data_IF_029425285357
#
_entry.id   IF_029425285357
#
_cell.length_a   1.000
_cell.length_b   1.000
_cell.length_c   1.000
_cell.angle_alpha   90.00
_cell.angle_beta   90.00
_cell.angle_gamma   90.00
#
_symmetry.space_group_name_H-M   'P 1'
#
loop_
_entity.id
_entity.type
_entity.pdbx_description
1 polymer ?
#
# COMPACT_ATOMS: atom_id res chain seq x y z
N UNK A 1 -46.56 -5.73 -24.51
CA UNK A 1 -45.60 -5.64 -23.80
C UNK A 1 -44.03 -6.26 -24.40
N UNK A 2 -42.82 -5.59 -24.75
CA UNK A 2 -42.25 -6.17 -24.90
C UNK A 2 -40.67 -6.12 -23.95
N UNK A 3 -40.14 -6.67 -23.33
CA UNK A 3 -38.76 -5.96 -22.18
C UNK A 3 -37.47 -5.97 -22.91
N UNK A 4 -36.48 -5.44 -22.74
CA UNK A 4 -35.67 -4.89 -22.83
C UNK A 4 -35.37 -4.13 -21.78
N UNK A 5 -34.08 -5.11 -20.97
CA UNK A 5 -33.33 -5.29 -20.96
C UNK A 5 -32.26 -4.29 -21.43
N UNK A 6 -31.90 -3.46 -20.49
CA UNK A 6 -30.76 -2.60 -19.58
C UNK A 6 -29.12 -3.08 -19.68
N UNK A 7 -28.12 -3.79 -19.84
CA UNK A 7 -27.17 -3.50 -19.80
C UNK A 7 -26.13 -3.06 -21.09
N UNK A 8 -25.51 -2.23 -21.61
CA UNK A 8 -24.07 -2.04 -20.93
C UNK A 8 -23.72 -0.49 -21.04
N UNK A 9 -23.90 -0.19 -19.74
CA UNK A 9 -23.37 1.29 -19.70
C UNK A 9 -21.78 1.17 -18.82
N UNK A 10 -21.41 0.36 -18.54
CA UNK A 10 -20.22 -0.34 -17.46
C UNK A 10 -18.55 0.53 -18.62
N UNK A 11 -18.87 0.03 -20.22
CA UNK A 11 -17.86 -0.35 -20.74
C UNK A 11 -16.86 0.83 -21.01
N UNK A 12 -18.08 2.02 -21.55
CA UNK A 12 -17.76 3.35 -21.78
C UNK A 12 -16.83 4.07 -21.23
N UNK A 13 -17.01 3.90 -20.09
CA UNK A 13 -16.25 4.88 -18.66
C UNK A 13 -14.53 4.07 -18.59
N UNK A 14 -14.21 3.23 -19.05
CA UNK A 14 -13.16 2.97 -19.08
C UNK A 14 -12.11 3.24 -19.87
N UNK A 15 -12.49 3.56 -20.95
CA UNK A 15 -12.19 4.62 -22.75
C UNK A 15 -11.58 5.59 -22.57
N UNK A 16 -12.13 6.67 -21.87
CA UNK A 16 -11.85 7.94 -21.12
C UNK A 16 -10.95 7.85 -20.36
N UNK A 17 -9.89 6.97 -19.50
CA UNK A 17 -9.25 7.08 -18.78
C UNK A 17 -7.89 6.86 -18.99
N UNK A 18 -8.22 5.96 -20.49
CA UNK A 18 -6.88 5.42 -21.13
C UNK A 18 -6.27 6.33 -22.05
N UNK A 19 -7.25 7.27 -23.08
CA UNK A 19 -7.25 8.29 -23.70
C UNK A 19 -6.74 9.78 -23.09
N UNK A 20 -6.54 9.68 -21.95
CA UNK A 20 -5.48 11.04 -20.81
C UNK A 20 -4.34 10.73 -20.50
N UNK A 21 -3.63 9.87 -21.51
CA UNK A 21 -2.08 9.52 -20.55
C UNK A 21 -1.50 10.11 -21.95
N UNK A 22 -1.81 10.65 -22.85
CA UNK A 22 -1.02 10.97 -24.10
C UNK A 22 -1.10 12.49 -24.36
N UNK A 23 -1.28 13.77 -23.16
CA UNK A 23 -0.43 14.87 -23.51
C UNK A 23 0.36 15.47 -23.19
N UNK A 24 1.67 15.24 -23.44
CA UNK A 24 2.49 16.14 -23.79
C UNK A 24 2.68 17.61 -23.93
N UNK A 25 3.72 18.60 -23.16
CA UNK A 25 3.89 19.14 -22.34
C UNK A 25 3.15 20.69 -21.92
N UNK A 26 2.30 21.50 -20.96
CA UNK A 26 2.38 22.90 -20.58
C UNK A 26 4.40 22.89 -20.21
N UNK A 27 5.23 23.41 -20.97
CA UNK A 27 6.17 24.17 -20.73
C UNK A 27 5.71 25.53 -19.67
N UNK A 28 5.33 25.35 -18.55
CA UNK A 28 4.86 26.47 -17.46
C UNK A 28 5.81 25.91 -16.50
N UNK A 29 7.06 26.58 -16.28
CA UNK A 29 8.06 26.22 -14.96
C UNK A 29 7.62 26.75 -13.83
N UNK A 30 6.82 26.35 -13.14
CA UNK A 30 5.90 26.74 -12.00
C UNK A 30 5.55 24.69 -11.45
N UNK A 31 5.63 24.17 -12.24
CA UNK A 31 5.11 22.84 -11.68
C UNK A 31 6.60 21.72 -11.58
N UNK A 32 7.39 22.46 -11.00
CA UNK A 32 8.49 21.78 -9.93
C UNK A 32 8.55 21.69 -8.97
N UNK A 33 7.65 20.37 -8.36
CA UNK A 33 7.61 19.44 -7.24
C UNK A 33 7.47 18.53 -7.44
N UNK A 34 6.99 18.28 -5.42
CA UNK A 34 6.56 16.83 -5.28
C UNK A 34 5.59 16.07 -6.66
N UNK A 35 4.34 16.81 -6.84
CA UNK A 35 3.71 16.07 -7.61
C UNK A 35 4.19 15.13 -9.29
N UNK A 36 5.25 16.41 -9.72
CA UNK A 36 6.16 15.67 -11.15
C UNK A 36 7.29 14.65 -10.69
N UNK A 37 7.62 14.79 -9.36
CA UNK A 37 8.31 13.79 -8.65
C UNK A 37 7.70 12.51 -8.52
N UNK A 38 6.31 12.10 -8.06
CA UNK A 38 5.65 11.60 -7.96
C UNK A 38 5.12 10.40 -9.29
N UNK A 39 4.98 11.46 -10.45
CA UNK A 39 5.14 10.74 -11.30
C UNK A 39 5.96 10.58 -11.99
N UNK A 40 7.34 11.02 -11.41
CA UNK A 40 8.60 9.74 -12.04
C UNK A 40 8.67 9.27 -11.52
N UNK A 41 9.65 8.32 -12.29
CA UNK A 41 9.79 6.81 -11.99
C UNK A 41 10.41 6.94 -10.57
N UNK A 42 11.44 7.74 -10.44
CA UNK A 42 11.82 7.77 -9.41
C UNK A 42 10.93 7.72 -7.90
N UNK A 43 9.95 8.91 -8.22
CA UNK A 43 8.98 9.02 -7.38
C UNK A 43 8.22 8.11 -7.06
N UNK A 44 7.86 7.08 -8.08
CA UNK A 44 6.54 5.62 -7.79
C UNK A 44 7.86 4.75 -7.00
N UNK A 45 9.07 4.76 -7.13
CA UNK A 45 9.72 3.99 -6.40
C UNK A 45 9.76 4.08 -4.78
N UNK A 46 9.95 5.30 -4.49
CA UNK A 46 10.20 6.31 -3.05
C UNK A 46 8.87 5.73 -2.38
N UNK A 47 7.73 5.99 -3.36
CA UNK A 47 7.01 5.68 -2.74
C UNK A 47 6.05 4.70 -1.75
N UNK A 48 6.76 3.61 -2.80
CA UNK A 48 6.68 2.34 -2.88
C UNK A 48 7.33 1.98 -1.30
N UNK A 49 8.62 2.34 -1.34
CA UNK A 49 9.23 1.85 -0.05
C UNK A 49 8.54 2.62 1.25
N UNK A 50 8.08 3.89 1.06
CA UNK A 50 7.55 4.79 2.25
C UNK A 50 5.66 3.62 2.32
N UNK A 51 5.48 3.07 1.96
CA UNK A 51 4.51 2.40 2.38
C UNK A 51 5.00 0.88 2.42
N UNK A 52 5.69 0.43 2.13
CA UNK A 52 6.21 -1.39 2.65
C UNK A 52 7.10 -0.64 3.89
N UNK A 53 7.71 0.23 3.94
CA UNK A 53 7.84 0.81 5.26
C UNK A 53 6.86 0.99 6.86
N UNK A 54 5.75 1.85 6.11
CA UNK A 54 4.64 2.19 7.19
C UNK A 54 4.11 0.76 7.48
N UNK A 55 4.22 0.00 5.86
CA UNK A 55 2.99 -1.67 6.45
C UNK A 55 4.03 -2.61 7.21
N UNK A 56 5.10 -2.44 7.68
CA UNK A 56 6.36 -2.94 8.09
C UNK A 56 5.79 -2.48 9.68
N UNK A 57 6.34 -1.42 10.00
CA UNK A 57 5.36 -0.60 11.16
C UNK A 57 4.55 -0.95 11.46
N UNK A 58 3.19 -1.08 10.94
CA UNK A 58 2.04 -1.38 11.20
C UNK A 58 2.42 -2.73 11.77
N UNK A 59 2.81 -3.70 10.94
CA UNK A 59 2.81 -4.84 11.73
C UNK A 59 4.05 -5.02 12.67
N UNK A 60 4.71 -4.59 12.64
CA UNK A 60 5.92 -4.74 14.45
C UNK A 60 4.69 -4.11 14.98
N UNK A 61 3.62 -3.00 15.35
CA UNK A 61 3.39 -2.36 16.33
C UNK A 61 2.05 -3.74 16.81
N UNK A 62 1.15 -3.87 15.74
CA UNK A 62 0.32 -5.09 16.23
C UNK A 62 0.68 -6.40 16.28
N UNK A 63 1.95 -6.72 16.26
CA UNK A 63 2.75 -7.88 16.03
C UNK A 63 2.93 -7.97 17.57
N UNK A 64 3.36 -6.96 18.37
CA UNK A 64 4.37 -6.71 19.50
C UNK A 64 3.81 -7.29 20.55
N UNK A 65 1.96 -6.97 20.72
CA UNK A 65 1.78 -7.96 21.79
C UNK A 65 2.02 -9.35 22.12
N UNK A 66 1.71 -9.88 20.77
CA UNK A 66 1.84 -11.37 20.64
C UNK A 66 3.36 -11.79 20.83
N UNK A 67 3.92 -11.30 20.34
CA UNK A 67 5.33 -11.43 20.56
C UNK A 67 6.12 -11.77 21.91
N UNK A 68 5.21 -10.08 22.44
CA UNK A 68 5.63 -10.31 23.99
C UNK A 68 5.34 -11.37 24.70
N UNK A 69 3.91 -12.07 24.60
CA UNK A 69 2.99 -12.94 25.46
C UNK A 69 3.87 -13.98 25.12
N UNK A 70 4.26 -14.75 23.58
CA UNK A 70 5.01 -15.54 22.89
C UNK A 70 6.33 -15.84 23.92
N UNK A 71 6.92 -14.55 23.96
CA UNK A 71 8.70 -14.86 24.52
C UNK A 71 8.29 -14.76 26.35
N UNK A 72 7.39 -14.11 27.01
CA UNK A 72 7.38 -14.29 28.12
C UNK A 72 7.04 -15.54 28.78
N UNK A 73 5.89 -16.23 27.99
CA UNK A 73 5.77 -17.77 28.08
C UNK A 73 6.44 -18.85 27.37
N UNK A 74 7.55 -18.48 26.71
CA UNK A 74 9.27 -19.42 26.24
C UNK A 74 10.16 -19.26 27.61
N UNK A 75 10.05 -18.11 28.17
CA UNK A 75 10.81 -17.96 29.13
C UNK A 75 10.86 -18.12 30.47
N UNK A 76 9.32 -18.54 31.15
CA UNK A 76 8.95 -19.18 32.03
C UNK A 76 9.25 -20.37 31.67
N UNK A 77 8.84 -21.20 30.55
CA UNK A 77 9.25 -22.62 30.80
C UNK A 77 10.63 -22.98 30.88
N UNK A 78 11.60 -21.88 30.48
CA UNK A 78 12.86 -22.11 30.06
C UNK A 78 13.54 -21.69 31.91
N UNK A 79 12.58 -21.04 32.32
CA UNK A 79 13.55 -20.91 33.84
C UNK A 79 12.41 -22.44 34.64
N UNK A 80 11.64 -22.52 34.66
CA UNK A 80 11.07 -24.03 35.16
C UNK A 80 12.10 -25.00 35.00
N UNK A 81 12.16 -25.15 33.58
CA UNK A 81 13.07 -26.34 33.58
C UNK A 81 14.44 -25.80 34.16
N UNK A 82 14.68 -25.17 33.94
CA UNK A 82 15.97 -25.22 34.53
C UNK A 82 16.32 -25.53 36.26
N UNK A 83 15.15 -24.68 36.51
CA UNK A 83 15.21 -24.67 38.31
C UNK A 83 14.43 -26.11 39.14
N UNK A 84 14.03 -27.05 37.77
CA UNK A 84 13.52 -28.45 38.52
C UNK A 84 14.68 -29.32 38.50
N UNK A 85 15.78 -28.86 37.61
CA UNK A 85 16.83 -29.66 37.21
C UNK A 85 18.22 -29.88 38.36
#
# INVERSE_FOLDING_TARGET
MKKQQQEPKIQQKRQEIKEKADIHPPDSDEEEGFSKWLRSNEGVENLKLFVIGNSALIFLLVSWPQVKEALETAYYMYIKYRNSN
#
